data_IF_584505915811
#
_entry.id   IF_584505915811
#
_cell.length_a   1.000
_cell.length_b   1.000
_cell.length_c   1.000
_cell.angle_alpha   90.00
_cell.angle_beta   90.00
_cell.angle_gamma   90.00
#
_symmetry.space_group_name_H-M   'P 1'
#
loop_
_entity.id
_entity.type
_entity.pdbx_description
1 polymer ?
#
# COMPACT_ATOMS: atom_id res chain seq x y z
N UNK A 1 -52.37 27.15 -29.20
CA UNK A 1 -52.40 27.63 -28.59
C UNK A 1 -52.06 27.26 -26.78
N UNK A 2 -50.77 27.08 -26.88
CA UNK A 2 -49.92 27.57 -26.89
C UNK A 2 -49.95 28.42 -25.47
N UNK A 3 -49.32 27.93 -24.84
CA UNK A 3 -48.21 28.48 -23.45
C UNK A 3 -46.69 27.24 -23.26
N UNK A 4 -46.36 27.48 -24.58
CA UNK A 4 -45.23 27.11 -23.83
C UNK A 4 -44.35 27.62 -22.57
N UNK A 5 -44.42 26.60 -21.34
CA UNK A 5 -43.44 26.89 -20.39
C UNK A 5 -42.02 26.38 -20.64
N UNK A 6 -41.15 26.82 -21.17
CA UNK A 6 -39.38 26.24 -21.50
C UNK A 6 -38.87 26.54 -19.71
N UNK A 7 -39.03 25.16 -19.13
CA UNK A 7 -38.32 24.84 -17.76
C UNK A 7 -37.00 24.40 -18.20
N UNK A 8 -36.29 25.52 -18.03
CA UNK A 8 -34.88 25.41 -17.93
C UNK A 8 -34.27 24.86 -16.33
N UNK A 9 -34.36 23.32 -17.51
CA UNK A 9 -33.57 22.28 -16.45
C UNK A 9 -32.07 23.11 -16.57
N UNK A 10 -31.39 24.03 -15.63
CA UNK A 10 -30.23 23.75 -15.08
C UNK A 10 -29.91 22.93 -14.59
N UNK A 11 -28.23 22.60 -15.88
CA UNK A 11 -27.50 21.24 -15.68
C UNK A 11 -27.31 21.69 -14.06
N UNK A 12 -27.40 20.88 -13.00
CA UNK A 12 -26.80 21.03 -11.68
C UNK A 12 -26.00 19.61 -12.19
N UNK A 13 -24.66 19.96 -12.27
CA UNK A 13 -23.21 18.75 -12.20
C UNK A 13 -23.66 18.84 -10.76
N UNK A 14 -23.77 17.00 -11.31
CA UNK A 14 -23.75 16.21 -10.02
C UNK A 14 -22.09 15.90 -10.04
N UNK A 15 -21.55 16.79 -8.97
CA UNK A 15 -20.31 16.62 -8.27
C UNK A 15 -20.69 15.25 -7.21
N UNK A 16 -20.41 13.97 -8.10
CA UNK A 16 -20.10 12.51 -7.58
C UNK A 16 -19.03 13.58 -6.21
N UNK A 17 -19.45 13.43 -4.81
CA UNK A 17 -19.06 13.48 -3.81
C UNK A 17 -17.85 12.67 -3.91
N UNK A 18 -16.44 12.19 -4.37
CA UNK A 18 -14.96 11.26 -4.10
C UNK A 18 -15.45 11.00 -2.18
N UNK A 19 -15.79 10.17 -1.45
CA UNK A 19 -15.77 9.91 -0.43
C UNK A 19 -13.78 10.16 -0.27
N UNK A 20 -13.58 10.66 -0.02
CA UNK A 20 -12.16 10.79 0.41
C UNK A 20 -11.71 9.49 1.32
N UNK A 21 -10.89 8.53 1.06
CA UNK A 21 -10.26 7.35 1.38
C UNK A 21 -9.59 7.86 3.13
N UNK A 22 -9.97 7.44 3.85
CA UNK A 22 -9.57 6.88 5.45
C UNK A 22 -8.21 6.06 5.16
N UNK A 23 -7.60 6.71 5.12
CA UNK A 23 -5.98 5.70 5.05
C UNK A 23 -5.85 5.77 6.81
N UNK A 24 -4.71 4.68 6.66
CA UNK A 24 -3.74 4.10 7.87
C UNK A 24 -2.42 3.92 7.41
N UNK A 25 -1.68 4.48 8.09
CA UNK A 25 0.01 5.06 7.68
C UNK A 25 0.60 3.86 8.73
N UNK A 26 1.31 2.84 7.75
CA UNK A 26 2.41 1.92 8.94
C UNK A 26 3.81 2.42 8.12
N UNK A 27 4.69 2.99 8.61
CA UNK A 27 6.03 3.01 8.44
C UNK A 27 6.60 1.48 8.69
N UNK A 28 7.36 1.05 7.60
CA UNK A 28 8.25 0.11 7.24
C UNK A 28 9.69 0.25 7.62
N UNK A 29 9.96 1.55 7.36
CA UNK A 29 11.77 1.90 7.17
C UNK A 29 11.91 2.24 5.72
N UNK A 30 14.07 1.69 5.75
CA UNK A 30 14.62 1.80 4.57
C UNK A 30 14.41 0.43 4.11
N UNK A 31 14.89 0.30 3.18
CA UNK A 31 15.41 -1.26 2.97
C UNK A 31 17.07 -1.08 2.38
N UNK A 32 17.74 -2.40 2.49
CA UNK A 32 18.95 -2.24 3.17
C UNK A 32 19.83 -2.44 1.37
N UNK A 33 21.01 -2.44 0.98
CA UNK A 33 21.61 -2.27 -0.03
C UNK A 33 21.09 -3.75 -0.76
N UNK A 34 20.99 -5.19 0.06
CA UNK A 34 20.00 -5.87 -0.65
C UNK A 34 18.47 -5.99 -1.23
N UNK A 35 17.95 -4.81 -1.05
CA UNK A 35 16.71 -4.86 -1.17
C UNK A 35 15.02 -5.01 -0.35
N UNK A 36 15.82 -5.54 1.01
CA UNK A 36 15.54 -6.45 1.78
C UNK A 36 14.53 -5.33 3.18
N UNK A 37 13.69 -4.80 3.46
CA UNK A 37 12.84 -4.37 4.58
C UNK A 37 13.17 -5.71 5.66
N UNK A 38 13.94 -4.88 7.14
CA UNK A 38 14.10 -5.95 8.77
C UNK A 38 13.54 -5.27 9.28
N UNK A 39 12.83 -3.99 8.90
CA UNK A 39 11.63 -3.75 10.32
C UNK A 39 10.35 -4.79 10.72
N UNK A 40 10.16 -4.86 11.61
CA UNK A 40 9.56 -6.04 12.50
C UNK A 40 7.57 -5.59 11.87
N UNK A 41 7.24 -4.45 11.71
CA UNK A 41 6.40 -3.63 11.39
C UNK A 41 6.25 -4.24 9.88
N UNK A 42 7.20 -4.60 9.41
CA UNK A 42 6.69 -4.85 7.60
C UNK A 42 6.60 -6.70 7.75
N UNK A 43 7.63 -7.27 9.09
CA UNK A 43 6.71 -8.85 8.92
C UNK A 43 5.18 -8.66 9.13
N UNK A 44 5.22 -8.01 9.96
CA UNK A 44 3.51 -7.91 10.78
C UNK A 44 2.53 -7.49 9.43
N UNK A 45 3.59 -6.76 8.67
CA UNK A 45 2.17 -6.54 7.32
C UNK A 45 2.17 -7.46 6.52
N UNK A 46 3.16 -7.93 6.55
CA UNK A 46 3.40 -9.65 5.37
C UNK A 46 2.66 -10.20 5.76
N UNK A 47 2.52 -10.74 7.50
CA UNK A 47 1.77 -11.97 8.00
C UNK A 47 0.19 -11.36 7.86
N UNK A 48 -0.07 -10.17 8.24
CA UNK A 48 -1.58 -9.76 7.48
C UNK A 48 -1.73 -9.90 6.26
N UNK A 49 -1.17 -9.81 5.64
CA UNK A 49 -1.33 -10.15 3.46
C UNK A 49 -1.55 -11.16 3.42
N UNK A 50 -0.69 -12.59 4.72
CA UNK A 50 -1.08 -13.91 4.21
C UNK A 50 -2.21 -13.94 4.45
N UNK A 51 -3.03 -13.39 5.24
CA UNK A 51 -4.45 -13.77 5.87
C UNK A 51 -5.78 -12.88 4.89
N UNK A 52 -5.69 -12.03 4.30
CA UNK A 52 -6.25 -10.83 3.79
C UNK A 52 -6.02 -11.00 2.52
N UNK A 53 -4.76 -11.23 1.97
CA UNK A 53 -4.32 -10.60 0.58
C UNK A 53 -4.21 -11.60 -0.13
N UNK A 54 -5.24 -11.82 -1.20
CA UNK A 54 -5.33 -12.93 -2.20
C UNK A 54 -4.70 -12.92 -3.79
N UNK A 55 -4.42 -10.99 -3.93
CA UNK A 55 -4.03 -10.77 -5.12
C UNK A 55 -2.88 -9.79 -4.76
N UNK A 56 -1.44 -9.00 -5.65
CA UNK A 56 -1.19 -8.15 -5.51
C UNK A 56 -1.16 -7.57 -7.10
N UNK A 57 -0.88 -6.21 -7.68
CA UNK A 57 -0.78 -5.32 -8.42
C UNK A 57 0.84 -5.07 -8.12
N UNK A 58 1.63 -5.25 -9.38
CA UNK A 58 2.98 -4.31 -9.04
C UNK A 58 2.63 -3.59 -10.25
N UNK A 59 4.23 -2.69 -9.86
CA UNK A 59 4.92 -1.67 -10.96
C UNK A 59 6.32 -1.77 -11.00
N UNK A 60 7.14 -2.64 -12.29
CA UNK A 60 8.65 -3.04 -12.15
C UNK A 60 9.24 -2.77 -13.35
N UNK A 61 10.47 -2.53 -13.61
CA UNK A 61 11.29 -2.53 -15.05
C UNK A 61 11.21 -4.06 -15.08
N UNK A 62 11.06 -4.93 -14.48
CA UNK A 62 11.18 -6.21 -14.90
C UNK A 62 10.34 -6.34 -16.03
N UNK A 63 10.70 -6.97 -16.88
CA UNK A 63 9.87 -7.88 -17.95
C UNK A 63 9.04 -8.79 -17.60
N UNK A 64 8.31 -9.11 -18.59
CA UNK A 64 6.80 -10.45 -18.29
C UNK A 64 7.50 -11.32 -18.12
N UNK A 65 8.89 -12.21 -18.99
CA UNK A 65 9.31 -13.22 -18.90
C UNK A 65 10.17 -13.43 -17.38
N UNK A 66 10.87 -12.28 -16.99
CA UNK A 66 11.32 -12.21 -15.58
C UNK A 66 10.66 -12.59 -14.39
N UNK A 67 9.67 -11.74 -14.61
CA UNK A 67 8.53 -11.99 -13.27
C UNK A 67 7.52 -13.03 -13.32
N UNK A 68 7.11 -13.52 -14.58
CA UNK A 68 6.98 -14.77 -14.66
C UNK A 68 7.85 -16.50 -13.86
N UNK A 69 9.02 -16.02 -14.65
CA UNK A 69 10.34 -16.90 -13.83
C UNK A 69 10.32 -17.13 -12.52
N UNK A 70 10.44 -15.74 -11.67
CA UNK A 70 10.82 -15.49 -9.97
C UNK A 70 9.43 -16.11 -9.62
N UNK A 71 8.11 -15.50 -9.73
CA UNK A 71 6.96 -15.75 -9.43
C UNK A 71 6.50 -17.38 -9.83
N UNK A 72 6.53 -17.77 -10.90
CA UNK A 72 5.74 -19.21 -11.39
C UNK A 72 5.71 -20.60 -9.95
N UNK A 73 6.47 -20.22 -9.49
CA UNK A 73 5.77 -21.09 -8.36
C UNK A 73 4.93 -20.96 -7.30
N UNK A 74 4.20 -19.98 -7.08
CA UNK A 74 3.50 -18.80 -5.92
C UNK A 74 2.36 -18.47 -6.70
N UNK A 75 2.38 -18.40 -7.90
CA UNK A 75 1.09 -17.08 -8.39
C UNK A 75 0.95 -17.75 -9.88
N UNK A 76 -0.02 -16.98 -10.08
CA UNK A 76 -0.30 -16.25 -11.84
C UNK A 76 -0.36 -15.38 -12.04
N UNK A 77 0.61 -14.78 -13.11
CA UNK A 77 0.95 -13.53 -13.54
C UNK A 77 0.25 -13.26 -14.67
N UNK A 78 -0.16 -11.77 -14.69
CA UNK A 78 -1.10 -11.40 -15.79
C UNK A 78 -0.42 -10.13 -16.18
N UNK A 79 0.56 -9.87 -17.54
CA UNK A 79 0.32 -7.99 -18.09
C UNK A 79 -0.75 -7.93 -17.96
N UNK A 80 -0.91 -6.09 -17.46
CA UNK A 80 -1.75 -5.55 -17.80
C UNK A 80 -1.27 -4.15 -18.71
N UNK A 81 -2.19 -3.16 -19.23
CA UNK A 81 -1.99 -2.38 -19.39
C UNK A 81 -1.06 -1.08 -19.21
N UNK A 82 -0.01 -0.56 -19.40
CA UNK A 82 0.36 0.24 -18.60
C UNK A 82 -0.90 1.62 -18.54
N UNK A 83 -0.80 2.06 -17.09
CA UNK A 83 -1.56 3.10 -17.04
C UNK A 83 -0.95 4.66 -17.88
N UNK A 84 0.38 4.51 -17.83
CA UNK A 84 0.88 5.64 -19.13
C UNK A 84 1.90 4.84 -19.48
N UNK A 85 1.79 4.79 -21.05
CA UNK A 85 2.91 4.24 -21.75
C UNK A 85 4.23 5.03 -22.15
N UNK A 86 4.10 6.14 -21.75
CA UNK A 86 5.59 6.97 -21.59
C UNK A 86 6.55 6.58 -20.89
N UNK A 87 5.91 5.90 -18.97
CA UNK A 87 6.81 5.62 -18.47
C UNK A 87 7.16 4.01 -18.71
N UNK A 88 8.74 3.96 -18.07
CA UNK A 88 9.46 2.57 -18.74
C UNK A 88 8.90 1.69 -17.43
N UNK A 89 7.96 1.47 -17.01
CA UNK A 89 7.37 0.62 -15.96
C UNK A 89 6.53 -0.53 -16.30
N UNK A 90 6.86 -1.45 -16.26
CA UNK A 90 5.32 -2.43 -16.81
C UNK A 90 4.45 -2.89 -15.56
N UNK A 91 3.26 -2.93 -15.98
CA UNK A 91 1.97 -3.57 -14.69
C UNK A 91 1.78 -4.81 -15.04
N UNK A 92 1.63 -5.71 -13.58
CA UNK A 92 1.51 -6.89 -13.41
C UNK A 92 0.31 -7.15 -12.26
N UNK A 93 -0.31 -8.03 -13.05
CA UNK A 93 -1.67 -8.46 -11.24
C UNK A 93 -1.23 -9.98 -11.31
N UNK A 94 -0.54 -10.12 -10.45
CA UNK A 94 -0.65 -11.29 -9.60
C UNK A 94 -1.62 -11.98 -8.79
N UNK A 95 -2.29 -12.91 -8.82
CA UNK A 95 -3.10 -13.55 -8.20
C UNK A 95 -2.02 -15.01 -6.86
N UNK A 96 -2.28 -14.74 -6.22
CA UNK A 96 -1.34 -15.45 -5.41
C UNK A 96 -2.33 -16.92 -4.93
N UNK A 97 -1.49 -18.00 -5.57
CA UNK A 97 -2.10 -19.52 -5.37
C UNK A 97 -1.11 -20.20 -4.32
N UNK A 98 0.16 -19.85 -4.08
CA UNK A 98 0.71 -20.76 -2.64
C UNK A 98 1.29 -19.11 -1.90
N UNK A 99 0.56 -19.26 -0.46
CA UNK A 99 1.58 -18.56 0.42
C UNK A 99 2.86 -18.18 0.83
N UNK A 100 3.92 -18.84 0.40
CA UNK A 100 4.99 -19.03 0.49
C UNK A 100 5.75 -16.93 -0.64
N UNK A 101 4.57 -17.35 -1.58
CA UNK A 101 4.95 -15.79 -2.31
C UNK A 101 5.15 -14.40 -1.34
N UNK A 102 4.42 -14.47 -0.12
CA UNK A 102 4.15 -13.61 0.71
C UNK A 102 5.74 -13.74 1.50
N UNK A 103 6.34 -14.79 1.53
CA UNK A 103 7.46 -14.68 2.48
C UNK A 103 8.57 -14.57 1.44
N UNK A 104 8.50 -14.72 0.05
CA UNK A 104 9.20 -13.75 -0.88
C UNK A 104 9.13 -12.70 -1.22
N UNK A 105 7.78 -12.03 -0.79
CA UNK A 105 7.98 -10.24 -0.81
C UNK A 105 8.21 -9.67 0.58
N UNK A 106 8.11 -10.58 1.54
CA UNK A 106 8.77 -9.97 2.50
C UNK A 106 11.06 -9.09 2.35
N UNK A 107 10.83 -10.61 1.59
CA UNK A 107 12.78 -10.17 1.70
C UNK A 107 13.27 -10.06 0.56
N UNK A 108 12.47 -9.49 -0.83
CA UNK A 108 13.65 -9.23 -1.80
C UNK A 108 12.72 -8.15 -3.07
N UNK A 109 13.67 -7.90 -3.73
CA UNK A 109 13.14 -6.68 -4.73
C UNK A 109 12.79 -5.19 -4.70
N UNK A 110 12.96 -4.70 -3.25
CA UNK A 110 12.68 -3.36 -2.86
C UNK A 110 14.18 -2.47 -3.70
N UNK A 111 15.10 -2.73 -4.11
CA UNK A 111 16.20 -1.99 -4.27
C UNK A 111 15.99 -1.26 -5.98
N UNK A 112 15.79 0.22 -5.47
CA UNK A 112 15.43 0.89 -6.65
C UNK A 112 16.11 1.21 -7.89
N UNK A 113 17.71 1.36 -7.48
CA UNK A 113 18.92 0.99 -8.48
C UNK A 113 19.09 -0.25 -9.26
N UNK A 114 18.23 -1.47 -9.04
CA UNK A 114 18.15 -2.33 -9.66
C UNK A 114 17.24 -2.45 -10.72
N UNK A 115 17.60 -3.36 -11.86
CA UNK A 115 16.32 -3.55 -13.09
C UNK A 115 15.33 -4.30 -12.81
N UNK A 116 15.36 -5.24 -11.34
CA UNK A 116 15.15 -6.11 -10.85
C UNK A 116 13.88 -6.32 -9.87
N UNK A 117 13.47 -4.84 -9.72
CA UNK A 117 12.79 -4.03 -8.53
C UNK A 117 11.26 -4.08 -8.69
N UNK A 118 10.34 -3.67 -7.50
CA UNK A 118 9.49 -3.28 -7.39
C UNK A 118 9.36 -2.15 -7.04
N UNK A 119 8.45 -1.02 -7.81
CA UNK A 119 8.47 0.03 -7.50
C UNK A 119 7.40 0.68 -7.11
N UNK A 120 6.22 -0.15 -7.46
CA UNK A 120 4.77 0.33 -6.24
C UNK A 120 4.00 -1.30 -6.62
N UNK A 121 3.79 -1.31 -5.23
CA UNK A 121 2.91 -2.79 -5.36
C UNK A 121 1.28 -2.03 -4.64
N UNK A 122 0.45 -2.67 -4.62
CA UNK A 122 -1.16 -2.56 -4.66
C UNK A 122 -1.64 -3.90 -3.91
N UNK A 123 -2.02 -4.23 -2.89
CA UNK A 123 -2.59 -5.32 -2.14
C UNK A 123 -3.87 -5.16 -2.62
N UNK A 124 -4.70 -6.50 -2.55
CA UNK A 124 -5.92 -6.47 -2.49
C UNK A 124 -6.60 -7.99 -1.44
N UNK A 125 -7.99 -7.56 -1.32
CA UNK A 125 -8.35 -8.60 -1.01
C UNK A 125 -9.56 -8.74 -1.77
N UNK A 126 -10.10 -9.84 -2.10
CA UNK A 126 -10.71 -10.29 -3.60
C UNK A 126 -10.61 -9.53 -4.46
N UNK A 127 -11.62 -8.27 -4.71
CA UNK A 127 -11.32 -7.18 -5.69
C UNK A 127 -11.45 -6.13 -5.05
N UNK A 128 -11.48 -5.82 -3.62
CA UNK A 128 -10.87 -4.51 -2.91
C UNK A 128 -9.87 -4.40 -2.82
N UNK A 129 -8.66 -2.91 -3.97
CA UNK A 129 -7.47 -2.88 -3.04
C UNK A 129 -7.72 -2.39 -1.17
N UNK A 130 -7.06 -3.33 -0.58
CA UNK A 130 -6.72 -2.54 0.57
C UNK A 130 -5.56 -1.65 1.31
N UNK A 131 -4.24 -1.69 0.55
CA UNK A 131 -3.37 -1.25 1.04
C UNK A 131 -2.12 -1.13 -0.49
N UNK A 132 -1.31 0.26 -0.48
CA UNK A 132 -0.77 0.25 -1.34
C UNK A 132 0.60 0.90 -0.39
N UNK A 133 2.00 0.32 -1.71
CA UNK A 133 3.14 0.82 -1.40
C UNK A 133 4.11 1.81 -2.44
N UNK A 134 4.58 2.65 -2.48
CA UNK A 134 5.53 3.25 -3.09
C UNK A 134 6.67 3.08 -2.50
N UNK A 135 7.35 2.26 -3.74
CA UNK A 135 9.17 2.29 -2.77
C UNK A 135 9.99 3.58 -3.53
N UNK A 136 10.10 4.24 -2.38
CA UNK A 136 11.76 5.10 -1.94
C UNK A 136 13.16 4.83 -1.61
N UNK A 137 13.86 5.50 -1.36
CA UNK A 137 15.20 5.66 -1.15
C UNK A 137 15.81 6.33 0.24
N UNK A 138 14.35 7.01 0.57
CA UNK A 138 14.52 7.13 2.16
C UNK A 138 13.11 5.80 3.09
N UNK A 139 12.55 6.85 3.53
CA UNK A 139 11.38 5.95 4.75
C UNK A 139 10.29 5.72 3.71
N UNK A 140 10.07 4.29 4.15
CA UNK A 140 9.17 3.81 3.09
C UNK A 140 7.98 4.04 4.09
N UNK A 141 6.55 3.75 3.55
CA UNK A 141 4.99 3.85 4.42
C UNK A 141 4.12 2.76 3.49
N UNK A 142 3.28 1.94 4.03
CA UNK A 142 2.40 1.52 3.64
C UNK A 142 0.98 2.46 3.71
N UNK A 143 -0.15 2.11 3.10
CA UNK A 143 -0.89 3.55 3.31
C UNK A 143 -2.01 2.25 3.35
N UNK A 144 -2.93 2.12 3.95
CA UNK A 144 -3.74 1.03 4.52
C UNK A 144 -5.01 1.37 4.18
N UNK A 145 -5.81 0.71 3.58
CA UNK A 145 -7.28 1.55 3.70
C UNK A 145 -8.46 1.06 4.69
N UNK A 146 -8.91 2.16 5.04
CA UNK A 146 -10.03 1.39 5.79
C UNK A 146 -11.19 0.82 5.53
N UNK A 147 -11.85 0.21 6.69
CA UNK A 147 -11.78 -0.60 7.48
C UNK A 147 -10.32 -1.55 7.19
N UNK A 148 -9.91 -1.82 8.26
CA UNK A 148 -8.71 -2.68 8.38
C UNK A 148 -8.83 -3.91 9.18
N UNK A 149 -9.78 -5.03 8.29
CA UNK A 149 -9.98 -6.22 8.79
C UNK A 149 -8.77 -7.04 9.64
N UNK A 150 -8.77 -7.56 10.47
CA UNK A 150 -8.04 -8.38 11.72
C UNK A 150 -6.83 -7.27 12.13
N UNK A 151 -7.51 -6.62 12.33
CA UNK A 151 -6.28 -5.41 13.34
C UNK A 151 -5.38 -6.12 14.15
N UNK A 152 -6.16 -6.96 14.72
CA UNK A 152 -5.15 -7.64 15.81
C UNK A 152 -3.97 -8.32 16.00
N UNK A 153 -3.79 -8.14 14.92
CA UNK A 153 -2.78 -8.92 14.08
C UNK A 153 -0.98 -7.71 14.30
N UNK A 154 -1.24 -6.58 14.09
CA UNK A 154 -0.66 -5.43 14.05
C UNK A 154 -0.68 -5.17 16.01
N UNK A 155 -1.50 -5.42 16.72
CA UNK A 155 -1.54 -4.79 18.02
C UNK A 155 -0.46 -6.19 19.17
N UNK A 156 -0.43 -7.31 18.61
CA UNK A 156 0.57 -8.37 18.94
C UNK A 156 2.07 -7.42 20.07
N UNK A 157 2.73 -6.72 19.19
CA UNK A 157 3.31 -5.62 19.51
C UNK A 157 3.46 -3.69 19.91
N UNK A 158 2.85 -3.83 21.39
CA UNK A 158 2.78 -2.44 21.29
C UNK A 158 4.20 -1.55 21.41
N UNK A 159 5.15 -1.98 21.29
CA UNK A 159 6.30 -0.98 21.15
C UNK A 159 6.33 -0.59 19.71
N UNK A 160 5.98 -1.58 18.53
CA UNK A 160 5.93 -1.08 17.03
C UNK A 160 4.88 -0.29 16.92
N UNK A 161 3.66 -0.30 17.35
CA UNK A 161 2.91 1.07 17.21
C UNK A 161 3.61 1.99 17.73
N UNK A 162 3.95 2.22 19.14
CA UNK A 162 4.06 3.31 19.58
C UNK A 162 5.37 4.05 18.49
N UNK A 163 6.66 3.37 18.15
CA UNK A 163 7.46 3.40 17.32
C UNK A 163 6.64 3.64 15.66
N UNK A 164 5.85 3.21 14.82
CA UNK A 164 5.19 3.60 14.67
C UNK A 164 4.65 5.13 13.96
N UNK A 165 3.71 5.38 15.30
CA UNK A 165 2.91 6.59 15.53
C UNK A 165 4.53 7.96 15.14
N UNK A 166 5.42 7.84 16.44
CA UNK A 166 6.39 8.57 16.17
C UNK A 166 7.73 9.01 15.15
N UNK A 167 7.84 7.59 14.21
CA UNK A 167 7.88 7.74 13.01
C UNK A 167 7.34 8.63 11.86
N UNK A 168 5.95 8.04 11.58
CA UNK A 168 5.19 8.92 11.17
C UNK A 168 4.65 10.54 11.45
N UNK A 169 5.04 10.74 12.54
CA UNK A 169 4.45 12.07 12.95
C UNK A 169 5.94 12.99 12.34
N UNK A 170 7.02 12.38 12.34
CA UNK A 170 8.73 12.66 11.80
C UNK A 170 8.65 12.93 10.66
N UNK A 171 7.94 11.94 9.37
CA UNK A 171 7.43 11.80 8.63
C UNK A 171 6.18 12.58 7.49
N UNK A 172 5.57 13.21 8.36
CA UNK A 172 4.40 13.83 8.49
C UNK A 172 4.04 14.79 6.57
N UNK A 173 5.09 15.56 6.57
CA UNK A 173 5.38 16.11 4.95
C UNK A 173 5.29 15.29 4.13
N UNK A 174 6.29 14.07 4.19
CA UNK A 174 6.30 13.06 3.30
C UNK A 174 5.24 12.13 2.93
N UNK A 175 4.82 12.43 3.80
CA UNK A 175 3.21 11.09 3.78
C UNK A 175 1.97 12.24 3.15
N UNK A 176 1.63 13.68 3.65
CA UNK A 176 1.29 14.12 3.50
C UNK A 176 1.30 14.34 1.27
N UNK A 177 2.68 14.24 0.97
CA UNK A 177 2.55 14.37 -0.54
C UNK A 177 2.37 12.77 -0.87
N UNK A 178 2.21 11.42 -0.38
CA UNK A 178 1.98 10.51 -0.66
C UNK A 178 0.34 10.17 -0.59
N UNK A 179 -0.01 10.70 0.46
CA UNK A 179 -1.72 10.63 -0.05
C UNK A 179 -2.92 11.84 -0.46
N UNK A 180 -1.88 12.25 -1.26
CA UNK A 180 -2.27 13.50 -2.12
C UNK A 180 -3.65 14.61 -1.81
N UNK A 181 -3.58 14.59 -0.66
CA UNK A 181 -4.98 15.19 0.55
C UNK A 181 -6.29 14.41 0.61
N UNK A 182 -5.90 12.82 0.98
CA UNK A 182 -6.79 12.37 1.51
C UNK A 182 -6.37 11.94 3.11
N UNK A 183 -7.70 11.69 3.81
CA UNK A 183 -7.39 11.68 5.45
C UNK A 183 -6.54 10.98 5.80
N UNK A 184 -5.53 11.03 6.66
CA UNK A 184 -4.98 10.01 7.42
C UNK A 184 -4.29 9.94 8.86
N UNK A 185 -4.11 8.84 8.82
CA UNK A 185 -3.29 9.01 10.38
C UNK A 185 -2.24 7.58 10.96
N UNK A 186 -1.71 7.69 11.35
CA UNK A 186 -0.95 6.01 12.19
C UNK A 186 -1.50 5.21 12.61
N UNK A 187 -1.27 4.18 12.42
CA UNK A 187 -1.67 2.53 12.21
C UNK A 187 -1.79 2.39 14.28
N UNK A 188 -2.42 2.64 15.00
CA UNK A 188 -2.87 2.89 16.35
C UNK A 188 -3.11 4.25 16.95
N UNK A 189 -3.25 5.27 16.21
CA UNK A 189 -3.37 6.29 16.58
C UNK A 189 -4.58 6.63 17.88
N UNK A 190 -5.70 5.65 17.16
CA UNK A 190 -7.02 5.13 18.16
C UNK A 190 -6.68 4.49 19.86
N UNK A 191 -6.05 4.04 19.76
CA UNK A 191 -5.12 3.73 20.91
C UNK A 191 -4.68 4.36 21.86
N UNK A 192 -5.22 4.48 23.34
CA UNK A 192 -5.07 5.32 23.88
C UNK A 192 -3.77 4.59 24.79
N UNK A 193 -2.58 4.53 24.18
CA UNK A 193 -1.30 3.75 24.58
C UNK A 193 -0.10 5.03 25.22
N UNK A 194 -0.76 5.22 26.64
CA UNK A 194 0.34 6.20 27.34
C UNK A 194 1.49 5.80 26.65
N UNK A 195 2.79 6.47 26.40
CA UNK A 195 3.76 6.64 26.04
C UNK A 195 4.24 6.33 27.48
N UNK A 196 4.84 5.12 28.02
CA UNK A 196 5.47 4.63 28.41
C UNK A 196 6.34 5.63 29.25
N UNK A 197 6.35 5.76 30.71
CA UNK A 197 7.03 6.65 31.63
C UNK A 197 8.43 5.74 31.29
N UNK A 198 9.70 6.74 30.68
CA UNK A 198 11.07 6.47 30.94
C UNK A 198 11.36 6.39 31.86
N UNK A 199 11.30 5.92 33.16
CA UNK A 199 12.11 5.78 34.44
C UNK A 199 13.32 4.69 33.96
N UNK A 200 14.63 4.96 34.23
CA UNK A 200 14.80 5.81 35.19
C UNK A 200 16.46 6.31 34.20
#
# INVERSE_FOLDING_TARGET
MDYVLDIIISKQEVETVELKKKLIILCIGQYNDRGEFSTVQWEYYIDWCKIQCNKVIVYSHMSYDIICKKFSSYCTVNELEKPDKTLDVCAYEIDVTNIAFWDYIKGNNYNIDEKDDISHIYFFAGKRNVASLEIVDYENYVLIEEPIDREDIFLLQKDMILENIELCLKGEEEIEKLVEGESWRPLGADMNISPLNKKT
#
